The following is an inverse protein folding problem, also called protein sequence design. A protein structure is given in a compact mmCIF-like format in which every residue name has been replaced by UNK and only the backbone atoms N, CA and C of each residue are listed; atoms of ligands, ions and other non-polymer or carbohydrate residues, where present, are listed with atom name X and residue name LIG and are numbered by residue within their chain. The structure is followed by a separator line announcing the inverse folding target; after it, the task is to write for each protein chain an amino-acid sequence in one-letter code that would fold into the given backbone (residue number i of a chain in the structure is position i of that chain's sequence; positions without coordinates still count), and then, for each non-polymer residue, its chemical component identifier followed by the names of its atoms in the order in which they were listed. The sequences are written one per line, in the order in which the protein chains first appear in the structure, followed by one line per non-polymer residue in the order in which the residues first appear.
data_IF_562536602095
#
_entry.id   IF_562536602095
#
_cell.length_a   1.000
_cell.length_b   1.000
_cell.length_c   1.000
_cell.angle_alpha   90.00
_cell.angle_beta   90.00
_cell.angle_gamma   90.00
#
_symmetry.space_group_name_H-M   'P 1'
#
loop_
_entity.id
_entity.type
_entity.pdbx_description
1 polymer ?
#
# COMPACT_ATOMS: atom_id res chain seq x y z
N UNK A 1 31.05 -46.92 20.49
CA UNK A 1 31.06 -47.48 18.86
C UNK A 1 29.27 -47.09 18.46
N UNK A 2 29.38 -46.19 17.28
CA UNK A 2 28.15 -46.19 17.30
C UNK A 2 27.92 -46.60 16.04
N UNK A 3 26.98 -47.60 15.60
CA UNK A 3 26.36 -48.46 14.25
C UNK A 3 25.82 -47.34 13.75
N UNK A 4 26.23 -47.35 12.85
CA UNK A 4 25.81 -46.16 11.90
C UNK A 4 24.87 -47.56 10.10
N UNK A 5 24.08 -47.70 10.60
CA UNK A 5 22.94 -48.53 10.01
C UNK A 5 22.84 -48.15 8.49
N UNK A 6 23.26 -48.61 7.34
CA UNK A 6 23.20 -48.17 5.75
C UNK A 6 21.74 -49.20 5.49
N UNK A 7 20.66 -48.67 5.04
CA UNK A 7 19.55 -49.02 4.77
C UNK A 7 20.02 -50.21 3.31
N UNK A 8 20.18 -51.34 2.99
CA UNK A 8 20.26 -51.87 2.03
C UNK A 8 18.71 -52.73 1.32
N UNK A 9 18.27 -52.64 0.42
CA UNK A 9 17.57 -53.41 -0.43
C UNK A 9 18.46 -53.99 -1.63
N UNK A 10 17.63 -55.47 -1.15
CA UNK A 10 18.40 -56.42 -2.51
C UNK A 10 20.33 -56.44 -2.18
N UNK A 11 20.59 -56.59 -1.35
CA UNK A 11 22.35 -56.20 -1.50
C UNK A 11 22.85 -54.81 -1.82
N UNK A 12 22.18 -53.57 -2.67
CA UNK A 12 22.84 -52.65 -3.10
C UNK A 12 22.34 -51.51 -2.22
N UNK A 13 23.85 -50.73 -2.34
CA UNK A 13 23.57 -49.86 -0.57
C UNK A 13 22.47 -48.39 -1.56
N UNK A 14 21.56 -47.97 -0.99
CA UNK A 14 20.52 -47.20 -1.29
C UNK A 14 21.09 -45.71 -0.91
N UNK A 15 21.78 -45.19 -1.97
CA UNK A 15 21.94 -43.79 -1.29
C UNK A 15 20.54 -43.32 -0.27
N UNK A 16 20.57 -42.23 0.67
CA UNK A 16 19.96 -41.78 1.58
C UNK A 16 19.38 -40.43 0.48
N UNK A 17 19.51 -40.22 -0.49
CA UNK A 17 18.96 -39.00 -1.60
C UNK A 17 17.92 -39.17 -2.23
N UNK A 18 16.62 -40.04 -1.72
CA UNK A 18 15.49 -40.44 -2.33
C UNK A 18 14.73 -40.49 -0.92
N UNK A 19 13.53 -39.62 -1.03
CA UNK A 19 12.98 -38.38 -1.67
C UNK A 19 12.48 -37.21 -0.44
N UNK A 20 12.76 -36.07 -0.86
CA UNK A 20 11.68 -35.36 -0.27
C UNK A 20 10.61 -35.10 0.21
N UNK A 21 10.05 -35.72 -0.83
CA UNK A 21 8.73 -36.27 -0.76
C UNK A 21 8.34 -37.65 0.10
N UNK A 22 9.40 -37.91 0.46
CA UNK A 22 9.23 -39.65 1.72
C UNK A 22 9.87 -38.80 2.91
N UNK A 23 9.54 -37.77 3.59
CA UNK A 23 9.39 -37.33 5.38
C UNK A 23 8.04 -37.76 5.33
N UNK A 24 8.24 -39.18 6.34
CA UNK A 24 6.47 -39.33 6.85
C UNK A 24 6.42 -38.08 7.70
N UNK A 25 4.83 -38.46 7.48
CA UNK A 25 4.07 -37.21 8.25
C UNK A 25 4.11 -35.80 7.40
N UNK A 26 4.97 -35.47 6.62
CA UNK A 26 4.16 -34.21 5.64
C UNK A 26 3.76 -34.55 4.66
N UNK A 27 2.98 -34.05 4.47
CA UNK A 27 1.67 -33.83 3.46
C UNK A 27 2.52 -32.51 2.22
N UNK A 28 3.62 -33.10 1.48
CA UNK A 28 3.35 -32.28 0.33
C UNK A 28 5.10 -32.01 0.30
N UNK A 29 5.16 -30.70 -0.68
CA UNK A 29 7.19 -31.11 -0.77
C UNK A 29 7.53 -29.94 -0.10
N UNK A 30 8.85 -29.90 0.31
CA UNK A 30 9.32 -29.07 1.59
C UNK A 30 9.90 -27.52 0.45
N UNK A 31 9.96 -26.79 0.88
CA UNK A 31 10.87 -25.28 0.16
C UNK A 31 12.11 -25.25 0.46
N UNK A 32 12.96 -25.33 -0.16
CA UNK A 32 14.34 -25.32 -0.19
C UNK A 32 14.84 -23.92 0.33
N UNK A 33 16.18 -23.96 1.16
CA UNK A 33 16.84 -22.58 1.60
C UNK A 33 17.40 -22.11 0.26
N UNK A 34 18.02 -22.68 -0.83
CA UNK A 34 18.62 -21.96 -2.04
C UNK A 34 17.87 -22.35 -3.18
N UNK A 35 18.37 -21.76 -4.47
CA UNK A 35 17.31 -21.98 -5.53
C UNK A 35 16.31 -20.98 -5.99
N UNK A 36 16.05 -20.90 -7.08
CA UNK A 36 14.61 -20.76 -7.41
C UNK A 36 13.50 -22.01 -7.27
N UNK A 37 12.95 -21.03 -6.88
CA UNK A 37 11.58 -22.29 -6.60
C UNK A 37 9.80 -21.55 -6.48
N UNK A 38 9.02 -22.24 -7.35
CA UNK A 38 7.34 -21.43 -7.07
C UNK A 38 6.70 -22.46 -5.79
N UNK A 39 7.01 -21.20 -4.86
CA UNK A 39 5.95 -21.53 -3.46
C UNK A 39 4.33 -21.46 -4.06
N UNK A 40 2.85 -22.64 -3.94
CA UNK A 40 1.91 -22.59 -3.97
C UNK A 40 1.30 -22.42 -2.97
N UNK A 41 -0.37 -21.82 -2.59
CA UNK A 41 -1.15 -21.46 -1.31
C UNK A 41 -0.39 -21.12 -0.62
N UNK A 42 -1.58 -20.73 0.22
CA UNK A 42 -1.54 -19.63 1.27
C UNK A 42 -0.84 -20.37 2.32
N UNK A 43 0.70 -18.67 3.07
CA UNK A 43 1.60 -19.19 3.85
C UNK A 43 1.35 -18.34 4.99
N UNK A 44 0.99 -18.40 6.12
CA UNK A 44 1.01 -17.72 7.24
C UNK A 44 2.39 -17.98 8.07
N UNK A 45 3.14 -16.67 8.10
CA UNK A 45 4.44 -16.44 8.86
C UNK A 45 3.93 -15.88 10.38
N UNK A 46 4.71 -16.94 11.20
CA UNK A 46 4.33 -16.26 12.63
C UNK A 46 5.01 -15.50 13.14
N UNK A 47 6.34 -15.03 12.92
CA UNK A 47 7.21 -14.25 13.20
C UNK A 47 7.04 -13.61 12.12
N UNK A 48 6.64 -13.16 11.47
CA UNK A 48 6.15 -12.44 10.01
C UNK A 48 7.65 -12.31 8.92
N UNK A 49 7.58 -11.32 8.05
CA UNK A 49 8.64 -12.08 6.91
C UNK A 49 9.63 -11.05 6.69
N UNK A 50 10.65 -11.21 6.49
CA UNK A 50 12.13 -10.38 5.98
C UNK A 50 12.47 -10.79 4.64
N UNK A 51 12.78 -9.32 4.32
CA UNK A 51 13.45 -9.89 2.78
C UNK A 51 14.99 -8.85 2.88
N UNK A 52 15.64 -9.70 2.95
CA UNK A 52 17.31 -9.15 2.97
C UNK A 52 17.49 -8.38 4.16
N UNK A 53 16.98 -9.17 5.48
CA UNK A 53 17.11 -8.45 6.86
C UNK A 53 16.12 -7.52 7.31
N UNK A 54 15.10 -7.44 6.47
CA UNK A 54 14.29 -5.87 6.64
C UNK A 54 12.76 -6.68 6.82
N UNK A 55 12.10 -6.27 7.93
CA UNK A 55 11.21 -6.90 8.05
C UNK A 55 9.87 -6.45 7.22
N UNK A 56 9.24 -6.79 7.01
CA UNK A 56 8.06 -6.31 5.78
C UNK A 56 6.91 -6.01 6.47
N UNK A 57 6.36 -4.43 7.51
CA UNK A 57 5.13 -4.73 8.13
C UNK A 57 4.05 -5.17 7.33
N UNK A 58 2.84 -5.56 8.60
CA UNK A 58 1.74 -5.87 7.84
C UNK A 58 0.99 -5.05 7.39
N UNK A 59 0.99 -3.46 7.63
CA UNK A 59 0.90 -2.35 7.15
C UNK A 59 0.92 -2.37 5.90
N UNK A 60 2.39 -3.45 5.33
CA UNK A 60 2.65 -2.99 3.87
C UNK A 60 2.08 -4.03 3.25
N UNK A 61 1.28 -4.57 3.72
CA UNK A 61 0.71 -5.85 2.90
C UNK A 61 -0.77 -5.79 2.83
N UNK A 62 -1.26 -4.42 3.36
CA UNK A 62 -2.64 -4.29 3.23
C UNK A 62 -3.18 -4.11 1.59
N UNK A 63 -4.32 -4.44 1.49
CA UNK A 63 -5.12 -4.52 0.20
C UNK A 63 -5.15 -2.98 -0.32
N UNK A 64 -4.72 -3.13 -1.87
CA UNK A 64 -4.82 -1.64 -2.61
C UNK A 64 -6.77 -1.21 -2.38
N UNK A 65 -6.75 0.11 -1.88
CA UNK A 65 -8.02 0.56 -1.63
C UNK A 65 -7.83 2.36 -2.59
N UNK A 66 -8.84 2.33 -2.94
CA UNK A 66 -9.13 3.55 -4.47
C UNK A 66 -10.29 4.19 -3.54
N UNK A 67 -10.28 5.45 -3.86
CA UNK A 67 -11.76 6.85 -3.53
C UNK A 67 -11.51 7.61 -4.65
N UNK A 68 -12.30 7.47 -5.66
CA UNK A 68 -12.60 9.01 -6.43
C UNK A 68 -13.54 9.80 -5.78
N UNK A 69 -13.63 11.27 -5.60
CA UNK A 69 -14.37 12.48 -5.51
C UNK A 69 -14.36 13.31 -6.92
N UNK A 70 -15.53 13.15 -7.22
CA UNK A 70 -15.83 13.83 -8.55
C UNK A 70 -17.26 14.72 -8.48
N UNK A 71 -17.78 15.05 -9.74
CA UNK A 71 -19.14 15.94 -9.74
C UNK A 71 -20.46 15.87 -8.81
N UNK A 72 -20.52 14.55 -8.11
CA UNK A 72 -21.50 14.40 -6.87
C UNK A 72 -20.54 15.41 -5.64
N UNK A 73 -19.61 16.01 -5.65
CA UNK A 73 -19.74 16.47 -4.51
C UNK A 73 -19.91 18.29 -5.20
N UNK A 74 -20.91 18.94 -4.03
CA UNK A 74 -21.32 20.08 -4.82
C UNK A 74 -20.29 21.27 -5.15
N UNK A 75 -18.99 20.99 -4.94
CA UNK A 75 -18.16 22.23 -5.21
C UNK A 75 -17.05 21.74 -6.13
N UNK A 76 -17.15 20.55 -6.51
CA UNK A 76 -16.59 20.51 -8.02
C UNK A 76 -17.66 20.61 -9.60
N UNK A 77 -17.13 21.40 -10.56
CA UNK A 77 -17.69 21.73 -11.43
C UNK A 77 -17.47 20.14 -12.66
N UNK A 78 -16.73 20.16 -12.36
CA UNK A 78 -15.69 18.97 -13.83
C UNK A 78 -14.35 18.37 -13.19
N UNK A 79 -14.40 17.41 -14.00
CA UNK A 79 -13.01 16.59 -13.26
C UNK A 79 -13.10 15.75 -12.15
N UNK A 80 -11.96 15.31 -11.31
CA UNK A 80 -12.02 14.45 -10.33
C UNK A 80 -10.70 14.67 -9.29
N UNK A 81 -11.00 13.97 -8.18
CA UNK A 81 -9.73 13.73 -7.46
C UNK A 81 -9.70 11.96 -7.04
N UNK A 82 -8.78 11.73 -6.82
CA UNK A 82 -8.12 9.90 -6.65
C UNK A 82 -7.26 9.79 -5.39
N UNK A 83 -7.74 9.24 -4.73
CA UNK A 83 -7.01 8.97 -3.41
C UNK A 83 -6.44 7.43 -4.12
N UNK A 84 -5.19 6.70 -3.72
CA UNK A 84 -4.98 5.54 -3.96
C UNK A 84 -4.39 4.73 -2.63
N UNK A 85 -4.41 4.14 -2.23
CA UNK A 85 -3.54 3.35 -0.98
C UNK A 85 -3.03 2.16 -1.65
N UNK A 86 -1.65 1.87 -1.27
CA UNK A 86 -1.58 0.80 -1.24
C UNK A 86 -0.62 0.44 -0.30
N UNK A 87 -0.08 -0.79 0.70
CA UNK A 87 0.50 -0.57 1.74
C UNK A 87 0.21 0.43 2.65
N UNK A 88 1.49 0.95 3.24
CA UNK A 88 1.48 2.42 3.85
C UNK A 88 1.45 3.57 2.92
N UNK A 89 1.55 3.44 1.93
CA UNK A 89 1.53 4.59 0.90
C UNK A 89 0.06 5.43 0.52
N UNK A 90 -0.05 6.12 0.51
CA UNK A 90 -1.22 7.13 0.30
C UNK A 90 -0.84 8.08 -1.42
N UNK A 91 -1.60 7.74 -2.29
CA UNK A 91 -1.42 8.67 -3.47
C UNK A 91 -2.44 9.45 -3.41
N UNK A 92 -2.30 10.77 -4.06
CA UNK A 92 -3.53 11.53 -3.96
C UNK A 92 -3.13 12.02 -5.54
N UNK A 93 -3.87 12.21 -6.71
CA UNK A 93 -4.10 13.41 -8.12
C UNK A 93 -5.31 13.74 -8.01
N UNK A 94 -5.74 14.56 -8.50
CA UNK A 94 -6.36 15.77 -8.71
C UNK A 94 -6.56 16.50 -10.40
N UNK A 95 -7.38 16.62 -11.26
CA UNK A 95 -7.75 17.96 -12.31
C UNK A 95 -9.23 17.87 -11.75
N UNK A 96 -9.15 18.87 -10.87
CA UNK A 96 -10.94 19.31 -10.94
C UNK A 96 -11.00 20.79 -11.04
N UNK A 97 -12.22 21.06 -11.82
CA UNK A 97 -13.10 22.47 -11.84
C UNK A 97 -13.74 23.06 -10.61
N UNK A 98 -13.19 24.21 -9.91
CA UNK A 98 -13.90 24.28 -8.95
C UNK A 98 -15.37 25.46 -9.82
N UNK A 99 -16.32 24.90 -9.28
CA UNK A 99 -17.82 25.13 -9.14
C UNK A 99 -17.79 26.75 -8.04
N UNK A 100 -17.50 27.07 -7.29
CA UNK A 100 -17.60 28.41 -6.58
C UNK A 100 -16.57 28.76 -5.78
N UNK A 101 -15.79 29.96 -5.71
CA UNK A 101 -15.27 30.66 -5.12
C UNK A 101 -14.78 29.76 -3.78
N UNK A 102 -13.32 29.73 -3.32
CA UNK A 102 -12.98 29.01 -2.54
C UNK A 102 -11.97 30.24 -1.66
N UNK A 103 -12.16 30.67 -0.38
CA UNK A 103 -11.47 30.96 0.71
C UNK A 103 -10.03 30.52 1.06
N UNK A 104 -8.75 30.81 1.16
CA UNK A 104 -8.21 30.75 2.30
C UNK A 104 -9.03 29.91 3.63
N UNK A 105 -8.38 28.87 4.01
CA UNK A 105 -8.75 28.17 5.48
C UNK A 105 -9.91 27.37 5.24
N UNK A 106 -10.72 27.73 4.50
CA UNK A 106 -12.01 27.02 3.98
C UNK A 106 -11.96 25.49 3.85
N UNK A 107 -12.90 24.64 4.76
CA UNK A 107 -12.62 23.10 4.36
C UNK A 107 -13.55 22.85 3.33
N UNK A 108 -12.35 21.78 2.40
CA UNK A 108 -13.00 21.76 0.84
C UNK A 108 -13.81 20.40 0.69
N UNK A 109 -13.13 19.46 1.56
CA UNK A 109 -13.78 18.29 1.43
C UNK A 109 -13.49 17.92 3.32
N UNK A 110 -14.26 17.38 4.14
CA UNK A 110 -14.34 17.22 5.69
C UNK A 110 -14.03 15.65 5.93
N UNK A 111 -14.11 14.91 5.14
CA UNK A 111 -13.69 13.47 4.88
C UNK A 111 -13.10 12.93 3.54
N UNK A 112 -12.25 12.47 3.85
CA UNK A 112 -10.92 11.56 2.59
C UNK A 112 -11.31 10.65 2.73
N UNK A 113 -11.22 9.80 4.06
CA UNK A 113 -11.69 8.17 4.67
C UNK A 113 -10.51 7.78 5.81
N UNK A 114 -10.66 7.59 6.95
CA UNK A 114 -9.90 6.51 7.39
C UNK A 114 -8.60 6.29 6.91
N UNK A 115 -8.65 5.21 5.70
CA UNK A 115 -8.08 4.85 5.03
C UNK A 115 -6.68 5.45 4.70
N UNK A 116 -7.03 7.05 4.18
CA UNK A 116 -6.15 8.11 3.74
C UNK A 116 -5.80 9.07 4.10
N UNK A 117 -6.15 9.23 5.92
CA UNK A 117 -5.10 10.08 6.41
C UNK A 117 -3.94 10.30 6.59
N UNK A 118 -3.44 11.05 6.56
CA UNK A 118 -2.16 11.60 6.82
C UNK A 118 -1.66 12.03 8.47
N UNK A 119 -0.57 12.14 9.09
CA UNK A 119 -0.22 11.47 9.98
C UNK A 119 -0.01 13.04 10.90
N UNK A 120 0.62 13.72 9.95
CA UNK A 120 0.85 15.37 9.72
C UNK A 120 0.18 16.06 8.87
N UNK A 121 -0.01 17.64 8.95
CA UNK A 121 -0.51 18.45 8.00
C UNK A 121 0.39 18.28 6.81
N UNK A 122 -0.40 17.86 5.28
CA UNK A 122 0.58 18.07 4.03
C UNK A 122 0.12 18.93 3.16
N UNK A 123 1.13 19.46 3.30
CA UNK A 123 1.20 20.86 1.90
C UNK A 123 1.43 20.54 0.41
N UNK A 124 0.25 20.90 -0.48
CA UNK A 124 -0.21 20.54 -1.40
C UNK A 124 0.09 21.56 -2.00
N UNK A 125 1.23 21.46 -3.34
CA UNK A 125 1.23 23.01 -4.45
C UNK A 125 0.39 22.24 -5.52
N UNK A 126 -0.46 22.99 -5.58
CA UNK A 126 -1.45 23.48 -7.27
C UNK A 126 -0.75 23.75 -8.22
N UNK A 127 -0.72 22.76 -9.28
CA UNK A 127 0.01 23.38 -10.62
C UNK A 127 -0.42 24.74 -10.90
N UNK A 128 -0.19 25.62 -10.84
CA UNK A 128 -0.22 26.89 -10.90
C UNK A 128 1.03 28.16 -11.12
N UNK A 129 1.00 29.07 -11.46
CA UNK A 129 1.85 30.34 -11.81
C UNK A 129 2.33 30.77 -10.22
N UNK A 130 1.29 31.06 -9.39
CA UNK A 130 1.10 31.72 -8.20
C UNK A 130 1.78 31.29 -6.95
N UNK A 131 2.09 29.91 -6.82
CA UNK A 131 2.45 28.77 -5.67
C UNK A 131 1.18 28.84 -4.79
N UNK A 132 -0.16 28.30 -5.25
CA UNK A 132 -0.98 28.38 -4.88
C UNK A 132 -0.90 26.90 -4.14
N UNK A 133 -1.99 27.04 -2.99
CA UNK A 133 -1.76 25.93 -1.96
C UNK A 133 -3.27 24.66 -1.33
N UNK A 134 -3.25 23.83 -1.46
CA UNK A 134 -3.95 22.69 -0.09
C UNK A 134 -3.71 21.89 0.68
N UNK A 135 -4.25 21.89 1.87
CA UNK A 135 -3.43 21.31 2.68
C UNK A 135 -4.76 20.12 2.83
N UNK A 136 -4.29 18.70 3.20
CA UNK A 136 -4.50 17.80 4.18
C UNK A 136 -4.03 17.67 5.23
N UNK A 137 -5.35 17.93 6.22
CA UNK A 137 -4.99 17.78 8.40
C UNK A 137 -5.22 16.15 8.22
N UNK A 138 -4.55 15.88 9.30
CA UNK A 138 -4.90 14.89 10.32
C UNK A 138 -6.00 13.90 10.45
N UNK A 139 -7.31 15.07 10.37
CA UNK A 139 -7.88 14.61 10.40
C UNK A 139 -8.73 13.78 8.92
N UNK A 140 -8.33 14.58 7.90
CA UNK A 140 -8.73 13.97 6.69
C UNK A 140 -9.30 14.61 6.32
N UNK A 141 -9.32 15.93 6.72
CA UNK A 141 -9.84 17.24 5.77
C UNK A 141 -8.78 17.86 4.51
N UNK A 142 -9.32 18.34 3.69
CA UNK A 142 -8.90 19.20 2.58
C UNK A 142 -8.80 20.30 2.60
N UNK A 143 -8.16 21.53 2.90
CA UNK A 143 -8.42 22.96 3.19
C UNK A 143 -7.81 23.98 1.97
N UNK A 144 -8.12 25.09 1.76
CA UNK A 144 -7.49 25.80 0.84
C UNK A 144 -6.33 26.41 1.77
N UNK A 145 -5.13 26.79 1.07
CA UNK A 145 -4.18 27.32 1.45
C UNK A 145 -4.22 28.69 0.67
N UNK A 146 -5.16 29.17 0.11
CA UNK A 146 -5.13 29.86 -1.19
C UNK A 146 -6.14 30.70 -1.22
N UNK A 147 -6.72 31.71 -1.78
CA UNK A 147 -7.88 31.90 -2.75
C UNK A 147 -8.29 31.13 -3.86
N UNK A 148 -9.14 30.60 -4.18
CA UNK A 148 -9.32 30.08 -5.39
C UNK A 148 -10.62 30.66 -6.24
N UNK A 149 -10.49 30.79 -7.59
CA UNK A 149 -11.69 31.59 -7.81
C UNK A 149 -12.23 30.78 -8.68
N UNK A 150 -13.86 30.75 -8.76
CA UNK A 150 -14.74 29.90 -9.67
C UNK A 150 -14.37 29.48 -11.24
N UNK A 151 -14.63 28.35 -11.62
CA UNK A 151 -14.43 27.69 -13.09
C UNK A 151 -12.58 27.35 -13.03
N UNK A 152 -11.39 27.94 -11.38
CA UNK A 152 -10.24 27.48 -11.44
C UNK A 152 -9.87 25.72 -11.47
N UNK A 153 -8.81 25.65 -12.44
CA UNK A 153 -8.74 24.37 -12.47
C UNK A 153 -7.89 24.33 -11.21
N UNK A 154 -7.81 22.92 -10.83
CA UNK A 154 -7.21 22.28 -9.15
C UNK A 154 -6.63 21.25 -9.31
N UNK A 155 -5.38 21.49 -10.10
CA UNK A 155 -4.25 19.73 -10.54
C UNK A 155 -3.33 20.20 -9.67
N UNK A 156 -3.28 18.71 -9.13
CA UNK A 156 -1.99 18.86 -8.13
C UNK A 156 -1.84 17.26 -7.79
N UNK A 157 -0.83 16.53 -7.00
CA UNK A 157 -0.35 15.56 -6.65
C UNK A 157 0.40 15.18 -5.69
N UNK A 158 0.49 14.37 -4.70
CA UNK A 158 1.78 14.36 -3.74
C UNK A 158 1.03 13.20 -3.07
N UNK A 159 2.42 12.36 -2.13
CA UNK A 159 2.23 10.86 -1.40
C UNK A 159 2.69 11.22 -0.09
N UNK A 160 1.95 10.83 0.22
CA UNK A 160 2.30 10.35 2.29
C UNK A 160 2.18 9.07 2.48
N UNK A 161 3.13 8.72 4.00
CA UNK A 161 2.57 7.52 4.74
C UNK A 161 0.94 7.41 5.44
N UNK A 162 0.04 6.91 5.35
CA UNK A 162 -0.85 6.89 6.18
C UNK A 162 -0.55 7.03 7.78
N UNK A 163 -1.75 7.78 8.02
CA UNK A 163 -1.91 7.73 9.91
C UNK A 163 -2.11 6.54 10.57
N UNK A 164 -2.70 5.75 9.49
CA UNK A 164 -2.83 3.55 10.29
C UNK A 164 -2.32 2.91 9.32
N UNK A 165 -0.74 3.77 8.98
CA UNK A 165 0.05 2.87 8.13
C UNK A 165 1.21 2.37 9.41
#
# INVERSE_FOLDING_TARGET
MVDVYQLKEKGEPKYMKTHADAIDGITGKLVKATGNETVKGVKNFEDGIQVKGKTISEKSLRAKVSKRISTENSDIQSGSMDFYREGTGVTFSCSFQLKKVWYKDTRLITNIGTEYQPDITMRVLVVSTKGEMIYFTPAGEMTAGSDFQAGTWITASCHWPAKNA
#
